data_IF_034558259623
#
_entry.id   IF_034558259623
#
_cell.length_a   1.000
_cell.length_b   1.000
_cell.length_c   1.000
_cell.angle_alpha   90.00
_cell.angle_beta   90.00
_cell.angle_gamma   90.00
#
_symmetry.space_group_name_H-M   'P 1'
#
loop_
_entity.id
_entity.type
_entity.pdbx_description
1 polymer ?
#
# COMPACT_ATOMS: atom_id res chain seq x y z
N UNK A 1 -1.37 14.21 9.11
CA UNK A 1 -1.79 13.53 10.88
C UNK A 1 -3.51 13.34 10.73
N UNK A 2 -4.26 14.06 10.86
CA UNK A 2 -5.46 14.04 11.31
C UNK A 2 -6.42 13.23 10.11
N UNK A 3 -5.97 13.37 8.82
CA UNK A 3 -6.91 12.46 7.57
C UNK A 3 -6.62 10.85 7.95
N UNK A 4 -5.67 10.35 7.81
CA UNK A 4 -5.42 8.74 8.17
C UNK A 4 -5.76 8.64 9.24
N UNK A 5 -5.29 9.49 10.44
CA UNK A 5 -6.18 8.80 11.58
C UNK A 5 -8.09 8.76 12.01
N UNK A 6 -8.63 9.87 10.96
CA UNK A 6 -9.60 9.65 11.04
C UNK A 6 -10.23 8.69 10.03
N UNK A 7 -9.24 8.03 9.21
CA UNK A 7 -9.15 7.38 7.70
C UNK A 7 -9.69 6.16 8.75
N UNK A 8 -8.41 5.77 9.67
CA UNK A 8 -8.35 4.25 10.21
C UNK A 8 -9.56 4.16 11.38
N UNK A 9 -9.54 5.28 12.00
CA UNK A 9 -10.96 5.17 12.97
C UNK A 9 -11.94 4.95 12.51
N UNK A 10 -12.65 5.82 11.55
CA UNK A 10 -13.98 5.59 11.06
C UNK A 10 -14.76 4.81 9.53
N UNK A 11 -13.05 3.92 9.01
CA UNK A 11 -13.61 3.66 7.81
C UNK A 11 -12.94 2.02 8.42
N UNK A 12 -11.22 1.82 8.28
CA UNK A 12 -10.49 0.59 8.29
C UNK A 12 -10.85 -0.06 9.34
N UNK A 13 -11.23 0.27 10.91
CA UNK A 13 -11.75 -0.47 12.04
C UNK A 13 -12.73 -1.08 11.91
N UNK A 14 -13.86 0.08 11.95
CA UNK A 14 -15.26 -0.97 11.32
C UNK A 14 -15.26 -1.54 10.58
N UNK A 15 -14.37 -2.06 9.41
CA UNK A 15 -14.29 -3.05 8.08
C UNK A 15 -14.01 -3.89 9.18
N UNK A 16 -12.67 -3.66 9.63
CA UNK A 16 -12.04 -5.20 10.21
C UNK A 16 -12.58 -5.72 11.48
N UNK A 17 -13.49 -4.69 11.75
CA UNK A 17 -14.44 -5.25 12.95
C UNK A 17 -15.57 -6.26 12.86
N UNK A 18 -16.04 -6.07 11.69
CA UNK A 18 -17.22 -6.54 10.57
C UNK A 18 -16.47 -7.74 10.26
N UNK A 19 -15.87 -7.68 9.51
CA UNK A 19 -14.81 -9.14 9.03
C UNK A 19 -14.29 -9.77 10.05
N UNK A 20 -13.52 -9.74 11.08
CA UNK A 20 -13.67 -10.19 12.23
C UNK A 20 -14.86 -10.92 12.83
N UNK A 21 -15.66 -10.46 13.57
CA UNK A 21 -17.33 -10.76 13.34
C UNK A 21 -17.50 -11.60 13.02
N UNK A 22 -17.32 -11.35 11.51
CA UNK A 22 -18.07 -12.90 10.47
C UNK A 22 -17.39 -13.77 10.71
N UNK A 23 -16.26 -13.71 10.44
CA UNK A 23 -15.18 -14.78 10.59
C UNK A 23 -14.84 -15.43 9.10
N UNK A 24 -14.89 -13.87 8.13
CA UNK A 24 -14.57 -14.35 6.92
C UNK A 24 -13.37 -13.89 6.09
N UNK A 25 -12.94 -14.57 5.41
CA UNK A 25 -11.40 -14.78 4.93
C UNK A 25 -11.64 -13.43 3.72
N UNK A 26 -10.59 -12.64 4.14
CA UNK A 26 -10.18 -11.72 3.45
C UNK A 26 -8.82 -11.24 2.70
N UNK A 27 -8.55 -10.73 1.69
CA UNK A 27 -7.45 -10.42 1.46
C UNK A 27 -6.80 -8.44 1.90
N UNK A 28 -6.11 -9.22 2.94
CA UNK A 28 -5.85 -8.42 3.24
C UNK A 28 -4.64 -6.91 2.55
N UNK A 29 -4.21 -7.34 1.51
CA UNK A 29 -3.47 -7.06 0.93
C UNK A 29 -4.45 -6.36 -0.36
N UNK A 30 -5.56 -6.17 -0.60
CA UNK A 30 -6.56 -5.58 -1.08
C UNK A 30 -7.12 -4.10 -0.24
N UNK A 31 -7.54 -4.68 1.03
CA UNK A 31 -7.69 -3.17 1.90
C UNK A 31 -6.57 -2.31 1.89
N UNK A 32 -5.29 -2.90 2.22
CA UNK A 32 -4.39 -2.08 2.43
C UNK A 32 -4.16 -0.84 0.91
N UNK A 33 -4.37 -1.52 -0.12
CA UNK A 33 -4.58 -0.99 -1.55
C UNK A 33 -5.29 -0.08 -1.57
N UNK A 34 -6.85 -0.09 -1.04
CA UNK A 34 -8.01 0.82 -0.94
C UNK A 34 -7.84 1.68 -0.10
N UNK A 35 -6.87 1.14 1.26
CA UNK A 35 -6.43 2.46 2.57
C UNK A 35 -5.47 3.47 1.79
N UNK A 36 -4.73 2.59 0.91
CA UNK A 36 -3.59 3.82 0.63
C UNK A 36 -3.99 4.60 -0.50
N UNK A 37 -5.02 3.96 -1.73
CA UNK A 37 -5.54 5.11 -2.37
C UNK A 37 -6.63 5.82 -2.40
N UNK A 38 -7.49 5.94 -0.63
CA UNK A 38 -8.38 6.79 -0.17
C UNK A 38 -7.54 8.10 -0.51
N UNK A 39 -6.29 7.05 0.91
CA UNK A 39 -5.49 8.34 1.18
C UNK A 39 -4.38 9.31 0.30
N UNK A 40 -4.02 8.25 -0.65
CA UNK A 40 -3.16 9.09 -1.72
C UNK A 40 -4.13 10.34 -2.26
N UNK A 41 -5.89 9.91 -2.68
CA UNK A 41 -6.67 10.91 -3.39
C UNK A 41 -6.86 12.04 -2.68
N UNK A 42 -7.26 11.45 -1.48
CA UNK A 42 -7.31 12.89 -0.42
C UNK A 42 -6.27 13.83 -0.15
N UNK A 43 -5.00 13.10 0.05
CA UNK A 43 -4.07 14.46 -0.07
C UNK A 43 -3.83 14.94 -1.42
N UNK A 44 -3.85 14.09 -2.00
CA UNK A 44 -2.63 14.58 -3.63
C UNK A 44 -4.38 15.79 -4.50
N UNK A 45 -5.26 14.70 -4.51
CA UNK A 45 -6.20 15.47 -5.22
C UNK A 45 -7.34 16.37 -4.46
N UNK A 46 -7.50 16.12 -3.09
CA UNK A 46 -8.56 16.93 -2.23
C UNK A 46 -10.01 16.11 -2.46
N UNK A 47 -9.75 15.06 -2.60
CA UNK A 47 -11.09 13.92 -3.20
C UNK A 47 -11.36 12.80 -2.14
N UNK A 48 -12.13 12.50 -1.80
CA UNK A 48 -11.71 10.87 -0.74
C UNK A 48 -13.08 9.93 -1.61
N UNK A 49 -12.52 9.11 -2.55
CA UNK A 49 -13.45 8.14 -3.18
C UNK A 49 -13.77 7.07 -2.59
N UNK A 50 -13.57 6.91 -1.29
CA UNK A 50 -14.38 5.88 -0.08
C UNK A 50 -14.72 4.64 -0.67
N UNK A 51 -12.87 4.14 -1.11
CA UNK A 51 -12.99 2.81 -1.66
C UNK A 51 -12.96 1.27 -0.73
N UNK A 52 -12.28 2.48 0.38
CA UNK A 52 -12.52 1.78 2.12
C UNK A 52 -13.72 1.39 2.54
N UNK A 53 -15.05 1.17 1.67
CA UNK A 53 -16.03 1.11 2.28
C UNK A 53 -16.65 -0.56 2.85
N UNK A 54 -17.52 -0.35 3.84
CA UNK A 54 -17.58 -1.64 4.41
C UNK A 54 -18.16 -2.78 3.50
N UNK A 55 -19.21 -2.18 2.42
CA UNK A 55 -19.41 -3.33 1.25
C UNK A 55 -18.80 -4.09 0.47
N UNK A 56 -17.24 -2.87 0.56
CA UNK A 56 -16.56 -4.05 -0.47
C UNK A 56 -16.56 -3.35 -2.11
N UNK A 57 -17.57 -2.28 -2.13
CA UNK A 57 -18.29 -1.90 -3.92
C UNK A 57 -16.69 -2.69 -5.19
N UNK A 58 -17.66 -3.34 -5.88
CA UNK A 58 -17.03 -3.81 -7.10
C UNK A 58 -16.16 -2.38 -7.77
N UNK A 59 -15.07 -2.30 -7.47
CA UNK A 59 -14.05 -1.63 -7.83
C UNK A 59 -13.43 -1.28 -9.14
N UNK A 60 -13.46 -0.29 -10.18
CA UNK A 60 -13.07 0.13 -11.04
C UNK A 60 -11.52 0.71 -10.22
N UNK A 61 -11.16 0.21 -9.47
CA UNK A 61 -10.08 0.43 -9.05
C UNK A 61 -8.45 -0.64 -9.37
N UNK A 62 -8.83 -2.04 -10.04
CA UNK A 62 -8.20 -2.69 -10.46
C UNK A 62 -8.13 -1.52 -11.77
N UNK A 63 -8.73 -0.78 -12.40
CA UNK A 63 -8.41 0.17 -13.72
C UNK A 63 -7.58 1.05 -13.02
N UNK A 64 -7.59 1.99 -12.15
CA UNK A 64 -6.73 2.64 -11.42
C UNK A 64 -5.35 2.30 -11.12
N UNK A 65 -5.20 1.54 -10.32
CA UNK A 65 -3.85 0.54 -10.02
C UNK A 65 -3.66 -0.10 -11.24
N UNK A 66 -4.10 -0.51 -12.06
CA UNK A 66 -3.91 -1.06 -13.60
C UNK A 66 -3.63 0.31 -14.15
N UNK A 67 -4.03 1.36 -14.00
CA UNK A 67 -3.65 2.36 -14.84
C UNK A 67 -2.45 3.15 -14.41
N UNK A 68 -2.16 3.09 -12.97
CA UNK A 68 -0.66 3.81 -12.12
C UNK A 68 0.30 2.59 -12.62
N UNK A 69 -0.26 1.26 -12.35
CA UNK A 69 0.51 0.05 -13.00
C UNK A 69 0.98 0.30 -14.54
N UNK A 70 -0.15 0.58 -15.36
CA UNK A 70 0.43 0.96 -16.90
C UNK A 70 1.25 1.97 -16.83
N UNK A 71 1.07 2.77 -16.43
CA UNK A 71 1.97 3.83 -16.28
C UNK A 71 3.62 3.57 -15.73
N UNK A 72 3.57 2.52 -15.01
CA UNK A 72 4.90 1.36 -14.65
C UNK A 72 5.12 0.85 -16.40
N UNK A 73 3.80 0.39 -16.86
CA UNK A 73 4.21 -0.90 -17.99
C UNK A 73 3.83 0.31 -19.48
N UNK A 74 3.92 1.62 -19.19
CA UNK A 74 4.40 2.92 -20.12
C UNK A 74 6.15 2.58 -20.57
N UNK A 75 6.61 1.99 -19.41
CA UNK A 75 7.90 1.63 -19.69
C UNK A 75 8.27 0.20 -19.98
N UNK A 76 6.86 -0.08 -20.51
CA UNK A 76 7.58 -1.68 -21.42
C UNK A 76 7.69 -0.74 -22.73
N UNK A 77 9.02 -0.81 -23.34
CA UNK A 77 9.39 0.10 -24.19
C UNK A 77 8.19 -0.71 -25.49
N UNK A 78 7.46 0.06 -26.13
CA UNK A 78 7.12 -0.55 -27.33
C UNK A 78 8.12 -0.87 -28.24
N UNK A 79 9.40 -1.43 -28.11
CA UNK A 79 10.48 -1.44 -29.41
C UNK A 79 9.93 -3.19 -29.31
N UNK A 80 9.85 -2.94 -31.03
CA UNK A 80 9.77 -3.91 -31.96
C UNK A 80 10.83 -4.59 -32.78
N UNK A 81 11.95 -3.34 -31.77
CA UNK A 81 13.12 -4.12 -32.25
C UNK A 81 14.57 -3.32 -31.05
N UNK A 82 15.51 -3.67 -30.88
CA UNK A 82 16.62 -3.31 -30.29
C UNK A 82 17.02 -2.13 -29.91
N UNK A 83 17.61 -1.22 -28.47
CA UNK A 83 17.46 0.02 -28.51
C UNK A 83 18.84 -0.03 -27.86
N UNK A 84 19.27 1.03 -27.54
CA UNK A 84 20.32 1.55 -26.45
C UNK A 84 20.20 2.24 -25.82
N UNK A 85 19.65 2.61 -24.30
CA UNK A 85 19.39 3.75 -23.46
C UNK A 85 20.68 4.87 -23.73
N UNK A 86 20.37 5.69 -22.89
CA UNK A 86 21.06 7.26 -22.78
C UNK A 86 22.14 6.73 -21.86
N UNK A 87 22.02 5.88 -21.30
CA UNK A 87 23.38 4.63 -20.02
C UNK A 87 23.80 3.98 -20.34
N UNK A 88 23.60 3.91 -21.94
CA UNK A 88 24.93 3.04 -22.87
C UNK A 88 24.43 1.56 -22.70
N UNK A 89 23.21 1.03 -21.98
CA UNK A 89 23.05 -0.16 -21.33
C UNK A 89 21.69 -0.84 -23.19
N UNK A 90 22.02 -1.63 -23.50
CA UNK A 90 21.21 -2.24 -24.39
C UNK A 90 19.57 -2.60 -24.15
N UNK A 91 18.62 -2.60 -24.92
CA UNK A 91 17.34 -2.97 -24.49
C UNK A 91 16.92 -3.80 -25.92
N UNK A 92 16.78 -5.31 -25.64
CA UNK A 92 16.60 -6.37 -26.04
C UNK A 92 14.78 -6.30 -26.45
N UNK A 93 14.10 -6.63 -27.51
CA UNK A 93 13.05 -6.62 -27.99
C UNK A 93 12.01 -7.56 -26.93
N UNK A 94 11.03 -7.08 -26.12
CA UNK A 94 10.47 -7.97 -24.63
C UNK A 94 11.52 -7.61 -23.52
N UNK A 95 12.09 -6.81 -23.16
CA UNK A 95 12.40 -6.26 -21.65
C UNK A 95 11.73 -5.94 -21.29
N UNK A 96 11.43 -6.09 -19.77
CA UNK A 96 10.51 -5.17 -18.87
C UNK A 96 11.43 -4.36 -18.24
N UNK A 97 11.12 -2.92 -18.07
CA UNK A 97 12.50 -2.09 -17.35
C UNK A 97 11.46 -1.62 -16.39
N UNK A 98 11.92 -1.93 -15.14
CA UNK A 98 11.04 -2.19 -14.09
C UNK A 98 11.93 -0.56 -13.09
N UNK A 99 10.93 0.33 -12.92
CA UNK A 99 11.11 1.69 -12.11
C UNK A 99 10.97 1.50 -10.16
N UNK A 100 12.19 1.60 -9.80
CA UNK A 100 11.93 0.69 -8.42
C UNK A 100 12.00 2.95 -7.96
N UNK A 101 10.82 3.27 -7.43
CA UNK A 101 10.76 4.68 -7.25
C UNK A 101 11.29 4.29 -5.31
N UNK A 102 11.53 3.01 -4.57
CA UNK A 102 12.00 3.49 -3.63
C UNK A 102 13.46 3.44 -3.44
N UNK A 103 13.98 2.71 -4.52
CA UNK A 103 15.70 2.70 -4.78
C UNK A 103 15.89 4.10 -5.20
N UNK A 104 15.35 4.86 -5.87
CA UNK A 104 15.54 6.37 -6.69
C UNK A 104 15.05 7.06 -5.25
N UNK A 105 14.12 7.23 -4.42
CA UNK A 105 14.22 8.28 -3.28
C UNK A 105 15.70 8.38 -2.81
N UNK A 106 15.86 7.50 -2.46
CA UNK A 106 17.02 7.17 -1.37
C UNK A 106 18.21 7.82 -2.17
N UNK A 107 18.60 8.02 -3.91
CA UNK A 107 19.43 7.77 -4.20
C UNK A 107 19.93 9.57 -4.82
N UNK A 108 21.09 10.07 -4.20
CA UNK A 108 21.59 11.60 -3.83
C UNK A 108 22.18 11.89 -5.26
N UNK A 109 22.45 11.28 -6.49
CA UNK A 109 22.54 11.29 -7.86
C UNK A 109 21.52 11.30 -8.33
N UNK A 110 19.79 11.46 -8.32
CA UNK A 110 19.15 11.53 -8.66
C UNK A 110 18.10 12.98 -7.87
N UNK A 111 18.06 12.91 -6.64
CA UNK A 111 17.35 13.86 -6.05
C UNK A 111 18.76 15.16 -5.42
N UNK A 112 19.68 15.15 -6.05
CA UNK A 112 20.94 16.03 -5.63
C UNK A 112 20.99 16.25 -4.22
N UNK A 113 21.58 17.40 -3.09
CA UNK A 113 21.84 17.25 -1.69
C UNK A 113 20.31 17.47 -0.94
N UNK A 114 19.27 17.84 -1.54
CA UNK A 114 17.70 17.64 -1.56
C UNK A 114 17.36 16.09 -1.14
N UNK A 115 18.31 15.21 -1.06
CA UNK A 115 17.25 14.05 -1.19
C UNK A 115 17.46 13.13 0.28
N UNK A 116 17.54 14.08 1.42
CA UNK A 116 17.15 13.79 2.88
C UNK A 116 15.98 14.20 2.97
N UNK A 117 15.41 15.59 2.30
CA UNK A 117 14.25 16.23 2.32
C UNK A 117 12.92 15.50 1.78
N UNK A 118 13.39 14.97 0.92
CA UNK A 118 12.35 13.89 0.22
C UNK A 118 12.56 12.49 1.05
N UNK A 119 13.52 11.68 1.49
CA UNK A 119 13.33 11.10 2.72
C UNK A 119 12.65 11.07 3.54
N UNK A 120 12.90 12.63 4.69
CA UNK A 120 12.53 12.90 4.78
C UNK A 120 10.70 13.04 5.24
N UNK A 121 10.22 13.30 3.97
CA UNK A 121 8.76 12.83 4.00
C UNK A 121 8.08 11.45 4.06
N UNK A 122 9.41 10.41 3.24
CA UNK A 122 8.86 8.67 3.81
C UNK A 122 9.15 8.50 5.15
N UNK A 123 9.73 9.49 6.31
CA UNK A 123 9.64 9.10 7.42
C UNK A 123 8.23 9.70 8.05
N UNK A 124 7.34 10.56 7.69
CA UNK A 124 6.23 10.68 8.05
C UNK A 124 5.46 9.67 7.59
N UNK A 125 5.55 9.56 6.31
CA UNK A 125 4.33 8.35 5.95
C UNK A 125 4.75 6.87 6.51
N UNK A 126 5.87 6.96 6.96
CA UNK A 126 6.51 5.67 7.53
C UNK A 126 5.74 5.74 8.84
N UNK A 127 5.55 7.22 9.73
CA UNK A 127 5.18 7.63 10.67
C UNK A 127 3.85 6.92 10.62
N UNK A 128 3.14 7.40 9.78
CA UNK A 128 1.98 7.62 10.05
C UNK A 128 0.95 5.79 9.75
N UNK A 129 1.96 4.85 8.67
CA UNK A 129 1.95 4.03 8.41
C UNK A 129 2.20 3.31 9.56
N UNK A 130 2.71 3.48 10.50
CA UNK A 130 3.15 2.47 11.88
C UNK A 130 2.41 3.42 13.09
N UNK A 131 1.65 3.95 12.94
CA UNK A 131 0.08 4.17 13.48
C UNK A 131 -0.98 3.12 13.56
N UNK A 132 -1.25 3.46 11.70
CA UNK A 132 -2.36 2.25 11.21
C UNK A 132 -1.86 1.02 11.93
N UNK A 133 -1.00 0.15 11.87
CA UNK A 133 -0.08 -0.90 11.88
C UNK A 133 -0.35 -1.49 13.09
N UNK A 134 0.07 -0.28 14.22
CA UNK A 134 -0.24 0.05 15.31
C UNK A 134 -1.44 -0.46 15.77
N UNK A 135 -2.18 0.00 15.62
CA UNK A 135 -3.84 0.08 15.95
C UNK A 135 -4.72 -0.88 15.27
N UNK A 136 -3.93 -1.83 14.27
CA UNK A 136 -4.18 -3.31 14.02
C UNK A 136 -3.86 -3.98 14.63
N UNK A 137 -2.62 -4.47 14.64
CA UNK A 137 -1.98 -5.23 15.65
C UNK A 137 -1.92 -5.09 17.27
N UNK A 138 -2.69 -3.89 17.72
CA UNK A 138 -3.35 -4.03 19.06
C UNK A 138 -4.42 -4.87 19.25
N UNK A 139 -5.18 -4.66 18.25
CA UNK A 139 -6.78 -4.99 18.04
C UNK A 139 -7.39 -6.30 17.17
N UNK A 140 -6.33 -7.01 16.26
CA UNK A 140 -6.74 -8.35 15.47
C UNK A 140 -4.91 -8.99 15.90
N UNK A 141 -5.72 -10.28 15.67
CA UNK A 141 -4.48 -10.98 15.68
C UNK A 141 -4.47 -11.89 13.63
N UNK A 142 -3.58 -11.47 13.41
CA UNK A 142 -4.03 -12.00 11.67
C UNK A 142 -3.58 -13.53 11.18
N UNK A 143 -4.27 -13.93 11.00
CA UNK A 143 -3.90 -15.49 10.93
C UNK A 143 -3.62 -15.42 8.80
N UNK A 144 -2.84 -16.16 8.48
CA UNK A 144 -2.83 -16.04 6.95
C UNK A 144 -3.14 -17.72 6.71
N UNK A 145 -4.23 -17.59 5.43
CA UNK A 145 -5.13 -18.72 5.30
C UNK A 145 -4.39 -19.68 4.81
N UNK A 146 -4.16 -21.12 5.74
CA UNK A 146 -3.44 -22.09 5.52
C UNK A 146 -3.03 -22.53 4.21
N UNK A 147 -1.95 -22.61 3.20
CA UNK A 147 -1.95 -23.43 1.84
C UNK A 147 -2.09 -22.51 1.05
N UNK A 148 -1.88 -20.61 1.58
CA UNK A 148 -1.33 -19.42 0.89
C UNK A 148 -0.48 -19.54 0.02
N UNK A 149 -0.39 -19.28 -0.78
CA UNK A 149 1.39 -18.91 -1.62
C UNK A 149 1.64 -17.62 -1.59
N UNK A 150 2.67 -16.86 -0.78
CA UNK A 150 3.12 -16.27 -0.54
C UNK A 150 4.12 -15.97 -1.77
N UNK A 151 3.92 -15.47 -2.99
CA UNK A 151 4.77 -15.38 -3.77
C UNK A 151 4.85 -13.63 -4.51
N UNK A 152 5.87 -13.31 -4.56
CA UNK A 152 5.86 -11.74 -4.92
C UNK A 152 5.67 -11.35 -6.33
N UNK A 153 5.31 -11.01 -6.30
CA UNK A 153 4.71 -10.44 -8.06
C UNK A 153 5.65 -9.03 -8.57
N UNK A 154 5.62 -9.34 -9.69
CA UNK A 154 7.08 -7.87 -10.15
C UNK A 154 6.08 -6.74 -10.39
N UNK A 155 6.24 -6.52 -9.72
CA UNK A 155 4.57 -5.22 -9.72
C UNK A 155 5.71 -3.60 -9.31
N UNK A 156 5.38 -2.45 -9.58
CA UNK A 156 6.56 -1.13 -9.23
C UNK A 156 5.60 -1.18 -7.64
N UNK A 157 4.91 -1.57 -6.93
CA UNK A 157 4.55 -1.74 -6.14
C UNK A 157 4.70 -3.23 -5.44
N UNK A 158 5.19 -3.74 -4.69
CA UNK A 158 5.81 -4.13 -4.10
C UNK A 158 4.52 -5.30 -3.35
N UNK A 159 4.32 -6.31 -4.45
CA UNK A 159 2.80 -6.76 -3.86
C UNK A 159 2.94 -8.39 -4.29
N UNK A 160 2.12 -9.18 -3.56
CA UNK A 160 2.15 -10.66 -3.95
C UNK A 160 1.14 -11.05 -4.75
N UNK A 161 1.26 -11.89 -5.61
CA UNK A 161 0.44 -12.52 -7.03
C UNK A 161 -0.85 -12.89 -6.93
N UNK A 162 -0.90 -13.79 -5.50
CA UNK A 162 -2.52 -14.07 -4.75
C UNK A 162 -2.94 -13.64 -3.95
N UNK A 163 -2.75 -12.11 -3.83
CA UNK A 163 -3.26 -11.36 -2.57
C UNK A 163 -2.30 -11.67 -1.37
N UNK A 164 -2.87 -11.48 -0.09
CA UNK A 164 -2.94 -11.80 0.97
C UNK A 164 -4.27 -12.32 2.05
N UNK A 165 -4.70 -13.57 1.54
CA UNK A 165 -5.88 -13.73 2.40
C UNK A 165 -5.39 -14.57 4.00
N UNK A 166 -5.90 -13.69 4.63
CA UNK A 166 -6.29 -13.93 5.90
C UNK A 166 -7.74 -14.23 7.01
N UNK A 167 -7.60 -14.80 8.00
CA UNK A 167 -8.64 -14.48 9.04
C UNK A 167 -8.36 -13.65 9.93
N UNK A 168 -9.23 -12.42 10.51
CA UNK A 168 -8.58 -11.89 11.21
C UNK A 168 -9.80 -12.01 12.73
N UNK A 169 -8.63 -12.58 14.11
CA UNK A 169 -9.56 -12.76 15.35
C UNK A 169 -9.34 -11.06 15.96
N UNK A 170 -10.11 -10.66 16.93
CA UNK A 170 -9.98 -9.71 17.94
C UNK A 170 -9.49 -10.15 19.17
N UNK A 171 -8.36 -9.70 19.46
CA UNK A 171 -7.64 -10.37 20.57
C UNK A 171 -8.18 -9.40 21.75
N UNK A 172 -8.15 -10.26 22.71
CA UNK A 172 -8.79 -10.01 24.13
C UNK A 172 -7.59 -9.20 25.11
N UNK A 173 -7.23 -7.88 24.77
CA UNK A 173 -6.16 -7.18 25.17
C UNK A 173 -7.05 -6.55 26.28
N UNK A 174 -6.62 -6.69 27.53
CA UNK A 174 -7.17 -5.42 28.98
C UNK A 174 -5.85 -4.63 28.83
N UNK A 175 -6.27 -3.38 28.32
CA UNK A 175 -5.21 -2.00 28.25
C UNK A 175 -5.72 -1.14 29.19
N UNK A 176 -4.86 -0.99 30.31
CA UNK A 176 -5.56 0.23 31.15
C UNK A 176 -4.90 1.39 30.46
N UNK A 177 -6.05 2.10 30.05
CA UNK A 177 -5.88 3.64 28.87
C UNK A 177 -4.80 4.61 29.75
N UNK A 178 -3.98 4.22 31.06
CA UNK A 178 -3.46 5.48 31.62
C UNK A 178 -2.23 5.81 31.42
N UNK A 179 -1.33 5.31 30.55
CA UNK A 179 0.14 5.55 29.86
C UNK A 179 -0.30 6.35 28.62
N UNK A 180 -1.16 7.02 27.36
CA UNK A 180 -0.20 7.47 26.77
C UNK A 180 -1.45 8.63 26.31
N UNK A 181 -1.74 9.58 27.45
CA UNK A 181 -1.92 11.04 27.11
C UNK A 181 -0.73 12.10 28.14
N UNK A 182 -0.42 12.84 27.54
CA UNK A 182 0.57 13.62 28.52
C UNK A 182 -1.01 14.56 28.99
N UNK A 183 -0.26 14.69 30.08
CA UNK A 183 -1.25 15.67 31.02
C UNK A 183 -1.00 17.24 30.48
#
# INVERSE_FOLDING_TARGET
MAIIWEETDRRLIPLLDNVSKRGVEIDVQDIFKRFTYDNVCNIVMDYDPKFLALELPPIPVSQAVIDIEEFSTLLKPNTVESDILPSGHRMEPDMQIIFDAYAKGRMKSIWGDDWPRICQREDMALTQLKFVVAAIIRRYDIEVVQGHQVVPDISVTLQMKHGCQARLHVVKVKFCLSLVLPS
#
